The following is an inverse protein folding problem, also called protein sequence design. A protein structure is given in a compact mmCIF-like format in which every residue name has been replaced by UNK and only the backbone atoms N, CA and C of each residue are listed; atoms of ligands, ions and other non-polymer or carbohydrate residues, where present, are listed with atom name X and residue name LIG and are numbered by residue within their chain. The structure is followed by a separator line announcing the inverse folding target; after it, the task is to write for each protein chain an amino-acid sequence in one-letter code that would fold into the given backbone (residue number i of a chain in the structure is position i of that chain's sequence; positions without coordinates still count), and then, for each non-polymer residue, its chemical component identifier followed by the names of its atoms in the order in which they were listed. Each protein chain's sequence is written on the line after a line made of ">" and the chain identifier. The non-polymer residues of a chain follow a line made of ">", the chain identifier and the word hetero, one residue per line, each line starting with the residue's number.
data_IF_322944206002
#
_entry.id   IF_322944206002
#
_cell.length_a   1.000
_cell.length_b   1.000
_cell.length_c   1.000
_cell.angle_alpha   90.00
_cell.angle_beta   90.00
_cell.angle_gamma   90.00
#
_symmetry.space_group_name_H-M   'P 1'
#
loop_
_entity.id
_entity.type
_entity.pdbx_description
1 polymer ?
#
# COMPACT_ATOMS: atom_id res chain seq x y z
N UNK A 1 0.96 26.61 -6.13
CA UNK A 1 2.88 25.83 -6.28
C UNK A 1 2.84 24.53 -4.54
N UNK A 2 1.91 24.74 -4.04
CA UNK A 2 1.50 23.60 -2.44
C UNK A 2 1.42 21.87 -2.78
N UNK A 3 0.85 22.10 -4.21
CA UNK A 3 0.10 20.78 -4.37
C UNK A 3 1.70 19.53 -4.64
N UNK A 4 2.88 19.94 -5.72
CA UNK A 4 3.46 19.75 -6.19
C UNK A 4 4.32 18.78 -4.55
N UNK A 5 4.44 19.58 -3.65
CA UNK A 5 5.37 19.07 -2.55
C UNK A 5 4.88 18.10 -1.97
N UNK A 6 3.82 18.20 -2.14
CA UNK A 6 2.69 17.18 -1.03
C UNK A 6 2.96 15.75 -1.90
N UNK A 7 2.60 16.35 -3.16
CA UNK A 7 2.83 14.93 -4.07
C UNK A 7 3.99 14.28 -4.03
N UNK A 8 5.22 14.96 -4.30
CA UNK A 8 6.60 14.71 -4.45
C UNK A 8 6.99 13.71 -2.71
N UNK A 9 6.63 14.62 -1.68
CA UNK A 9 6.39 13.76 -0.65
C UNK A 9 5.72 12.31 -0.42
N UNK A 10 4.78 11.87 -0.61
CA UNK A 10 3.68 10.91 -1.11
C UNK A 10 4.63 9.84 -2.45
N UNK A 11 5.24 10.60 -3.52
CA UNK A 11 5.95 9.80 -4.22
C UNK A 11 7.55 9.01 -3.39
N UNK A 12 8.21 9.95 -2.86
CA UNK A 12 9.09 9.54 -1.95
C UNK A 12 9.07 8.78 -0.97
N UNK A 13 8.06 8.94 0.21
CA UNK A 13 7.52 7.92 0.86
C UNK A 13 7.05 6.50 0.21
N UNK A 14 6.77 6.74 -0.93
CA UNK A 14 6.08 5.42 -1.28
C UNK A 14 6.86 4.73 -2.05
N UNK A 15 8.19 5.34 -2.57
CA UNK A 15 9.59 4.79 -3.51
C UNK A 15 10.37 4.27 -2.08
N UNK A 16 10.30 4.81 -0.95
CA UNK A 16 10.87 4.30 0.10
C UNK A 16 9.96 2.94 0.49
N UNK A 17 9.43 3.28 0.94
CA UNK A 17 8.04 1.66 0.74
C UNK A 17 8.43 0.45 0.01
N UNK A 18 8.26 0.56 -0.88
CA UNK A 18 8.77 -0.14 -1.86
C UNK A 18 10.21 -1.31 -2.00
N UNK A 19 11.32 0.42 -1.88
CA UNK A 19 12.50 0.09 -1.16
C UNK A 19 12.75 -1.32 -0.31
N UNK A 20 12.31 -0.52 1.06
CA UNK A 20 12.13 -1.31 2.55
C UNK A 20 11.55 -2.59 2.25
N UNK A 21 9.96 -3.10 1.33
CA UNK A 21 9.71 -4.07 1.41
C UNK A 21 10.50 -5.40 0.63
N UNK A 22 11.46 -4.34 -0.45
CA UNK A 22 11.79 -5.27 -1.58
C UNK A 22 13.10 -6.29 -1.22
N UNK A 23 14.08 -5.12 -0.11
CA UNK A 23 15.16 -5.47 0.21
C UNK A 23 15.35 -5.76 2.02
N UNK A 24 14.11 -5.59 2.75
CA UNK A 24 14.21 -5.73 4.10
C UNK A 24 13.24 -6.98 4.86
N UNK A 25 11.46 -6.41 4.14
CA UNK A 25 10.52 -7.32 4.20
C UNK A 25 9.96 -6.60 5.83
N UNK A 26 10.84 -5.43 5.93
CA UNK A 26 10.40 -4.72 7.54
C UNK A 26 10.25 -3.39 7.19
N UNK A 27 8.80 -3.30 7.64
CA UNK A 27 8.48 -1.94 7.27
C UNK A 27 8.68 -1.10 8.83
N UNK A 28 9.39 -0.42 8.97
CA UNK A 28 9.47 0.15 10.40
C UNK A 28 8.03 0.99 10.63
N UNK A 29 7.53 0.81 11.92
CA UNK A 29 6.49 1.98 12.48
C UNK A 29 6.58 3.58 12.19
N UNK A 30 8.06 3.63 12.23
CA UNK A 30 8.85 5.05 11.88
C UNK A 30 8.07 5.74 10.62
N UNK A 31 8.17 4.68 9.55
CA UNK A 31 7.98 5.01 8.35
C UNK A 31 6.85 5.50 8.51
N UNK A 32 5.78 4.68 8.98
CA UNK A 32 4.24 4.55 8.89
C UNK A 32 3.94 6.29 9.47
N UNK A 33 4.34 6.39 10.57
CA UNK A 33 4.28 7.68 11.41
C UNK A 33 4.51 8.61 10.49
N UNK A 34 5.73 8.67 9.96
CA UNK A 34 6.37 9.89 9.54
C UNK A 34 5.54 10.05 8.23
N UNK A 35 4.98 8.84 7.12
CA UNK A 35 3.73 9.19 6.49
C UNK A 35 2.72 9.75 6.94
N UNK A 36 1.94 9.31 8.33
CA UNK A 36 0.71 9.86 8.54
C UNK A 36 1.05 10.99 9.06
N UNK A 37 2.19 11.89 9.52
CA UNK A 37 2.45 12.84 10.15
C UNK A 37 2.53 13.97 8.70
N UNK A 38 2.92 13.59 7.92
CA UNK A 38 3.23 14.34 7.15
C UNK A 38 1.36 14.55 6.22
N UNK A 39 0.71 13.47 5.94
CA UNK A 39 -0.79 13.85 5.53
C UNK A 39 -1.45 14.27 6.82
N UNK A 40 -1.45 14.04 7.78
CA UNK A 40 -2.10 14.76 8.97
C UNK A 40 -1.78 16.67 8.33
N UNK A 41 -0.45 17.01 8.37
CA UNK A 41 0.22 18.16 8.58
C UNK A 41 -0.19 18.76 7.06
N UNK A 42 -0.05 18.18 5.73
CA UNK A 42 -0.94 18.55 5.13
C UNK A 42 -2.14 18.50 4.65
N UNK A 43 -2.73 17.67 5.47
CA UNK A 43 -4.73 18.01 5.76
C UNK A 43 -4.62 19.65 6.35
N UNK A 44 -4.30 19.98 7.67
CA UNK A 44 -4.08 20.91 8.40
C UNK A 44 -3.61 22.06 7.83
N UNK A 45 -3.11 22.65 6.51
CA UNK A 45 -2.54 23.73 5.81
C UNK A 45 -3.38 23.47 4.52
N UNK A 46 -4.18 22.74 4.19
CA UNK A 46 -4.95 23.04 2.95
C UNK A 46 -4.52 22.55 1.75
N UNK A 47 -3.24 21.83 1.84
CA UNK A 47 -2.36 21.55 0.65
C UNK A 47 -2.72 19.80 0.53
N UNK A 48 -3.61 19.02 0.98
CA UNK A 48 -3.86 17.51 0.68
C UNK A 48 -3.97 17.84 -1.04
N UNK A 49 -3.41 16.61 -1.16
CA UNK A 49 -3.42 16.27 -2.73
C UNK A 49 -4.73 16.07 -3.17
N UNK A 50 -5.66 15.45 -1.67
CA UNK A 50 -6.81 15.08 -2.91
C UNK A 50 -8.06 16.54 -2.00
N UNK A 51 -7.59 17.36 -1.29
CA UNK A 51 -8.53 18.32 -1.29
C UNK A 51 -9.19 17.66 0.46
N UNK A 52 -8.72 16.96 1.41
CA UNK A 52 -9.70 16.11 2.29
C UNK A 52 -9.69 17.10 3.60
N UNK A 53 -10.06 17.05 4.21
CA UNK A 53 -10.16 17.81 6.02
C UNK A 53 -9.46 16.79 6.66
N UNK A 54 -9.20 17.12 7.96
CA UNK A 54 -8.46 16.54 8.92
C UNK A 54 -9.34 15.18 9.54
N UNK A 55 -10.29 15.68 9.24
CA UNK A 55 -11.55 14.67 10.05
C UNK A 55 -11.52 13.33 8.70
N UNK A 56 -11.62 13.91 7.34
CA UNK A 56 -11.66 12.89 6.45
C UNK A 56 -10.13 12.23 6.87
N UNK A 57 -9.09 12.98 6.39
CA UNK A 57 -7.68 11.91 6.87
C UNK A 57 -8.00 11.17 8.04
N UNK A 58 -8.37 11.22 9.10
CA UNK A 58 -8.99 10.37 10.13
C UNK A 58 -9.18 9.21 10.15
N UNK A 59 -10.53 8.99 9.57
CA UNK A 59 -11.30 8.44 8.98
C UNK A 59 -10.75 7.13 7.84
N UNK A 60 -9.95 7.97 6.94
CA UNK A 60 -9.55 7.07 5.92
C UNK A 60 -8.45 6.38 6.41
N UNK A 61 -7.70 6.80 6.97
CA UNK A 61 -6.51 5.72 7.73
C UNK A 61 -7.32 5.17 8.84
N UNK A 62 -8.24 5.00 9.90
CA UNK A 62 -9.00 4.03 10.58
C UNK A 62 -9.79 3.42 9.74
N UNK A 63 -10.25 3.56 8.44
CA UNK A 63 -10.83 2.81 7.67
C UNK A 63 -9.71 1.66 6.81
N UNK A 64 -9.04 2.21 6.84
CA UNK A 64 -7.71 1.48 5.91
C UNK A 64 -7.09 0.24 7.02
N UNK A 65 -7.04 0.59 8.04
CA UNK A 65 -6.65 -0.19 9.23
C UNK A 65 -7.18 -1.09 9.84
N UNK A 66 -9.01 -0.77 9.69
CA UNK A 66 -10.19 -1.62 9.87
C UNK A 66 -10.42 -2.55 9.03
N UNK A 67 -10.04 -1.92 7.87
CA UNK A 67 -10.24 -3.12 6.19
C UNK A 67 -9.65 -3.95 6.51
N UNK A 68 -7.91 -4.05 6.66
CA UNK A 68 -6.94 -5.08 6.68
C UNK A 68 -7.05 -5.38 8.14
N UNK A 69 -8.12 -5.02 9.30
CA UNK A 69 -7.40 -6.08 10.53
C UNK A 69 -8.23 -7.45 10.27
N UNK A 70 -9.27 -8.06 9.94
CA UNK A 70 -9.67 -9.26 9.68
C UNK A 70 -8.57 -9.97 8.75
N UNK A 71 -8.06 -9.56 7.64
CA UNK A 71 -7.00 -10.12 6.62
C UNK A 71 -5.34 -10.63 7.46
N UNK A 72 -5.17 -9.59 8.82
CA UNK A 72 -4.22 -9.69 9.56
C UNK A 72 -4.58 -10.89 10.54
N UNK A 73 -6.00 -10.46 11.34
CA UNK A 73 -5.94 -12.36 11.96
C UNK A 73 -6.56 -13.14 11.29
N UNK A 74 -6.90 -13.43 9.98
CA UNK A 74 -7.04 -14.60 9.42
C UNK A 74 -5.85 -15.01 8.88
N UNK A 75 -4.53 -14.30 9.55
CA UNK A 75 -3.25 -14.87 9.21
C UNK A 75 -2.35 -14.81 7.27
N UNK A 76 -3.59 -14.62 6.59
CA UNK A 76 -3.39 -13.80 5.41
C UNK A 76 -2.54 -13.16 4.99
N UNK A 77 -2.39 -11.89 6.04
CA UNK A 77 -1.56 -10.91 5.75
C UNK A 77 -0.91 -10.18 6.58
N UNK A 78 0.49 -9.04 6.36
CA UNK A 78 1.25 -8.91 7.40
C UNK A 78 0.92 -8.02 8.28
N UNK A 79 1.21 -7.48 9.65
CA UNK A 79 1.22 -6.48 10.42
C UNK A 79 2.05 -5.24 9.43
N UNK A 80 2.72 -5.66 8.65
CA UNK A 80 3.90 -4.76 7.98
C UNK A 80 2.33 -3.32 7.11
N UNK A 81 1.76 -4.53 6.53
CA UNK A 81 0.84 -4.12 5.22
C UNK A 81 -0.59 -3.29 5.63
N UNK A 82 -1.12 -3.86 7.08
CA UNK A 82 -1.93 -3.42 7.46
C UNK A 82 -1.67 -2.06 7.56
N UNK A 83 -0.77 -1.55 8.09
CA UNK A 83 -0.07 -0.17 8.76
C UNK A 83 0.32 0.71 7.62
N UNK A 84 0.94 0.02 6.81
CA UNK A 84 0.86 0.83 5.68
C UNK A 84 -0.29 1.10 4.85
N UNK A 85 -1.14 0.29 4.71
CA UNK A 85 -2.46 0.91 4.21
C UNK A 85 -3.10 2.17 4.56
N UNK A 86 -2.99 2.11 6.29
CA UNK A 86 -3.32 3.36 6.58
C UNK A 86 -3.16 4.36 6.21
N UNK A 87 -1.35 4.89 5.76
CA UNK A 87 -1.07 6.16 5.15
C UNK A 87 -2.01 6.57 4.18
N UNK A 88 -1.76 5.81 2.94
CA UNK A 88 -2.81 5.92 1.53
C UNK A 88 -4.27 6.68 1.97
N UNK A 89 -4.57 6.07 3.26
CA UNK A 89 -6.17 6.55 3.63
C UNK A 89 -6.16 7.80 4.61
N UNK A 90 -4.96 8.33 5.07
CA UNK A 90 -4.84 9.80 5.58
C UNK A 90 -4.67 10.49 4.28
N UNK A 91 -3.74 10.73 3.05
CA UNK A 91 -3.94 10.80 2.05
C UNK A 91 -4.76 11.57 1.37
N UNK A 92 -5.40 10.18 0.89
CA UNK A 92 -6.72 10.24 -0.08
C UNK A 92 -8.03 10.06 0.33
N UNK A 93 -7.85 9.85 1.54
CA UNK A 93 -9.47 9.15 2.11
C UNK A 93 -9.91 8.00 1.43
N UNK A 94 -11.42 7.58 2.20
CA UNK A 94 -11.57 6.59 2.18
C UNK A 94 -12.40 5.85 0.45
N UNK A 95 -12.27 7.03 -0.36
CA UNK A 95 -12.66 6.66 -1.93
C UNK A 95 -11.76 5.85 -2.69
N UNK A 96 -10.24 6.34 -2.67
CA UNK A 96 -8.88 6.25 -2.60
C UNK A 96 -8.31 4.72 -2.53
N UNK A 97 -9.13 4.30 -1.09
CA UNK A 97 -8.46 3.10 -0.59
C UNK A 97 -9.06 2.14 -1.27
N UNK A 98 -10.05 1.76 -1.45
CA UNK A 98 -10.75 1.14 -2.59
C UNK A 98 -9.88 0.57 -3.60
N UNK A 99 -9.64 1.41 -4.60
CA UNK A 99 -8.92 1.56 -5.89
C UNK A 99 -7.75 0.64 -5.67
N UNK A 100 -7.00 1.45 -4.51
CA UNK A 100 -5.81 1.14 -4.28
C UNK A 100 -5.63 -0.64 -3.79
N UNK A 101 -6.49 -1.06 -3.31
CA UNK A 101 -6.57 -1.95 -2.63
C UNK A 101 -6.75 -2.99 -3.87
N UNK A 102 -7.98 -2.74 -4.38
CA UNK A 102 -8.26 -3.66 -5.76
C UNK A 102 -7.05 -3.73 -6.55
N UNK A 103 -6.28 -2.76 -7.00
CA UNK A 103 -4.85 -2.93 -8.10
C UNK A 103 -4.22 -3.77 -7.03
N UNK A 104 -3.68 -3.42 -6.10
CA UNK A 104 -2.89 -4.21 -4.88
C UNK A 104 -3.23 -5.70 -5.06
N UNK A 105 -4.28 -5.95 -4.43
CA UNK A 105 -5.11 -7.58 -4.54
C UNK A 105 -4.57 -8.14 -6.37
N UNK A 106 -4.81 -7.29 -7.21
CA UNK A 106 -4.86 -7.65 -8.63
C UNK A 106 -3.04 -7.87 -8.72
N UNK A 107 -2.42 -6.95 -8.80
CA UNK A 107 -1.14 -7.41 -9.11
C UNK A 107 -0.24 -8.45 -7.90
N UNK A 108 -0.61 -8.55 -6.74
CA UNK A 108 -0.32 -9.85 -5.21
C UNK A 108 -0.46 -10.41 -6.00
N UNK A 109 -1.50 -10.99 -6.35
CA UNK A 109 -2.55 -12.46 -7.34
C UNK A 109 -1.94 -12.57 -8.34
N UNK A 110 -1.10 -11.77 -9.32
CA UNK A 110 -0.44 -11.72 -10.44
C UNK A 110 0.97 -12.34 -10.15
N UNK A 111 1.12 -11.95 -9.18
CA UNK A 111 2.82 -12.41 -8.35
C UNK A 111 2.62 -13.60 -7.95
N UNK A 112 1.85 -14.07 -7.73
CA UNK A 112 1.75 -15.36 -6.30
C UNK A 112 1.64 -16.53 -7.79
N UNK A 113 0.53 -15.94 -8.76
CA UNK A 113 0.47 -16.94 -9.72
C UNK A 113 1.90 -17.34 -10.49
N UNK A 114 2.60 -16.37 -10.96
CA UNK A 114 3.73 -16.51 -11.57
C UNK A 114 4.71 -17.14 -10.11
N UNK A 115 4.59 -17.18 -9.13
CA UNK A 115 5.66 -18.28 -8.55
C UNK A 115 4.96 -19.44 -8.40
N UNK A 116 4.03 -19.65 -8.79
CA UNK A 116 3.29 -21.01 -8.90
C UNK A 116 3.67 -21.88 -9.80
N UNK A 117 3.20 -21.24 -11.36
CA UNK A 117 3.95 -21.42 -12.62
C UNK A 117 4.95 -21.72 -12.66
N UNK A 118 6.10 -21.33 -12.33
CA UNK A 118 7.49 -21.17 -12.25
C UNK A 118 7.95 -21.82 -11.48
N UNK A 119 7.12 -22.31 -10.03
CA UNK A 119 7.99 -23.56 -8.96
C UNK A 119 7.05 -24.96 -9.53
N UNK A 120 5.94 -24.54 -10.30
CA UNK A 120 5.29 -26.05 -10.30
C UNK A 120 4.43 -26.48 -9.49
N UNK A 121 4.17 -25.36 -8.30
CA UNK A 121 4.03 -26.46 -6.80
C UNK A 121 2.54 -26.70 -7.51
N UNK A 122 2.25 -28.05 -6.88
CA UNK A 122 0.60 -28.39 -6.93
C UNK A 122 -0.08 -27.87 -5.54
N UNK A 123 -1.24 -26.67 -5.95
CA UNK A 123 -2.26 -25.94 -5.47
C UNK A 123 -2.57 -27.35 -4.48
N UNK A 124 -2.66 -28.29 -4.18
CA UNK A 124 -3.11 -29.01 -3.53
C UNK A 124 -2.18 -28.73 -2.32
N UNK A 125 -0.76 -29.02 -2.38
CA UNK A 125 0.38 -29.09 -1.07
C UNK A 125 -0.27 -27.29 -0.35
N UNK A 126 -0.79 -26.11 -0.98
CA UNK A 126 -0.68 -24.89 -0.29
C UNK A 126 -2.36 -25.12 0.25
N UNK A 127 -3.27 -26.06 0.05
CA UNK A 127 -4.34 -26.65 0.87
C UNK A 127 -3.51 -27.40 2.28
N UNK A 128 -3.13 -27.94 1.97
CA UNK A 128 -2.79 -28.74 2.91
C UNK A 128 -1.86 -28.14 4.10
N UNK A 129 -0.81 -27.30 3.47
CA UNK A 129 -0.13 -26.25 4.84
C UNK A 129 -1.00 -25.40 4.67
N UNK A 130 -1.96 -25.80 5.77
CA UNK A 130 -2.39 -24.33 7.05
C UNK A 130 -1.35 -23.27 7.87
N UNK A 131 -0.32 -23.42 7.06
CA UNK A 131 0.98 -22.42 7.49
C UNK A 131 0.51 -20.78 6.87
N UNK A 132 0.83 -19.72 7.94
CA UNK A 132 0.77 -18.37 7.56
C UNK A 132 1.40 -18.44 6.66
N UNK A 133 1.18 -17.64 5.37
CA UNK A 133 1.03 -17.17 4.19
C UNK A 133 2.97 -16.43 3.58
N UNK A 134 3.86 -16.15 4.49
CA UNK A 134 4.81 -16.15 4.51
C UNK A 134 6.23 -16.77 3.56
N UNK A 135 5.62 -18.09 3.39
CA UNK A 135 6.68 -19.22 2.52
C UNK A 135 5.66 -19.90 1.70
N UNK A 136 5.68 -19.44 0.04
CA UNK A 136 4.86 -20.07 -0.77
C UNK A 136 6.05 -21.14 -1.14
N UNK A 137 6.24 -22.31 -1.04
CA UNK A 137 7.70 -22.93 -2.32
C UNK A 137 8.76 -23.28 -1.59
N UNK A 138 9.25 -22.28 -0.35
CA UNK A 138 10.40 -22.67 -0.21
C UNK A 138 10.76 -20.64 -0.44
N UNK A 139 9.99 -20.18 -1.72
CA UNK A 139 10.22 -18.56 -2.63
C UNK A 139 9.51 -17.68 -1.64
N UNK A 140 10.06 -16.57 -1.48
CA UNK A 140 9.73 -15.15 -0.35
C UNK A 140 8.35 -14.95 -1.19
N UNK A 141 7.05 -14.40 -0.41
CA UNK A 141 5.73 -13.98 -0.78
C UNK A 141 6.04 -12.78 -1.92
N UNK A 142 5.02 -12.56 -1.93
CA UNK A 142 4.28 -10.97 -2.88
C UNK A 142 4.75 -10.13 -2.04
N UNK A 143 5.81 -8.77 -2.16
CA UNK A 143 5.72 -7.52 -1.07
C UNK A 143 4.66 -6.89 -2.16
N UNK A 144 3.30 -7.07 -0.73
CA UNK A 144 2.17 -6.54 -0.68
C UNK A 144 2.36 -5.25 -0.43
N UNK A 145 2.60 -4.29 -0.25
CA UNK A 145 3.20 -2.95 -0.02
C UNK A 145 3.86 -2.37 -1.37
N UNK A 146 4.87 -3.33 -1.26
CA UNK A 146 5.08 -2.68 -2.96
C UNK A 146 3.75 -2.72 -4.33
N UNK A 147 3.11 -3.41 -4.22
CA UNK A 147 2.11 -3.37 -5.31
C UNK A 147 1.35 -2.93 -4.87
N UNK A 148 1.28 -2.05 -3.47
CA UNK A 148 -0.13 -0.78 -3.36
C UNK A 148 0.92 0.31 -3.53
N UNK A 149 1.79 0.20 -3.50
CA UNK A 149 2.71 1.61 -3.38
C UNK A 149 2.71 1.90 -4.84
N UNK A 150 3.49 1.05 -5.94
CA UNK A 150 3.55 0.99 -7.54
C UNK A 150 2.21 1.77 -8.14
N UNK A 151 0.77 1.27 -7.96
CA UNK A 151 0.40 2.53 -8.46
C UNK A 151 -0.56 3.51 -8.33
N UNK A 152 0.23 3.23 -7.00
CA UNK A 152 -0.42 5.25 -6.30
C UNK A 152 0.52 6.34 -7.36
N UNK A 153 1.76 5.55 -7.31
CA UNK A 153 3.16 6.16 -7.61
C UNK A 153 2.99 6.53 -9.66
N UNK A 154 2.36 5.54 -10.18
CA UNK A 154 2.23 5.35 -11.60
C UNK A 154 1.09 6.57 -11.88
N UNK A 155 -0.10 6.77 -10.91
CA UNK A 155 -0.89 7.51 -10.93
C UNK A 155 -0.89 9.05 -10.55
N UNK A 156 0.18 9.33 -9.76
CA UNK A 156 0.83 10.47 -9.70
C UNK A 156 1.99 10.46 -10.46
N UNK A 157 2.37 10.11 -11.22
CA UNK A 157 3.72 9.85 -12.27
C UNK A 157 2.45 10.39 -13.62
N UNK A 158 1.49 9.79 -13.72
CA UNK A 158 0.62 10.29 -14.89
C UNK A 158 0.34 11.68 -14.88
N UNK A 159 -0.09 12.49 -13.78
CA UNK A 159 -0.24 13.72 -12.86
C UNK A 159 0.86 15.18 -13.60
N UNK A 160 1.65 14.36 -13.41
CA UNK A 160 3.17 14.80 -13.57
C UNK A 160 3.81 15.25 -14.73
N UNK A 161 3.50 14.04 -15.78
CA UNK A 161 3.64 14.13 -17.06
C UNK A 161 2.89 15.13 -18.11
N UNK A 162 3.96 16.11 -18.64
CA UNK A 162 3.99 17.23 -19.54
C UNK A 162 2.74 17.36 -20.53
N UNK A 163 1.56 16.11 -20.42
CA UNK A 163 0.90 15.40 -21.56
C UNK A 163 -0.46 15.35 -21.08
N UNK A 164 -1.41 15.53 -20.58
CA UNK A 164 -2.89 15.36 -21.28
C UNK A 164 -3.42 15.09 -19.65
N UNK A 165 -4.73 15.51 -19.47
CA UNK A 165 -5.82 16.25 -19.99
C UNK A 165 -6.69 16.73 -19.00
N UNK A 166 -6.52 17.94 -19.71
CA UNK A 166 -7.64 18.83 -18.81
C UNK A 166 -9.16 18.29 -19.00
#
# INVERSE_FOLDING_TARGET
>A
MKLPVALLLLMVWCAWIAICDYRSRRISNALVVMGSMAAFACALMHVSPSGISLGQAGAGAAAGLVALLPFFAMGVMGAADVKVFAVPGAWCGIHALVGLWAVASVAAGIHALWILIATRTRVAVLLERRQPTFDLAGRRSPPFAACLTLPRIVWLAAQVAPGGVR
#
